data_IF_590663543585
#
_entry.id   IF_590663543585
#
_cell.length_a   1.000
_cell.length_b   1.000
_cell.length_c   1.000
_cell.angle_alpha   90.00
_cell.angle_beta   90.00
_cell.angle_gamma   90.00
#
_symmetry.space_group_name_H-M   'P 1'
#
loop_
_entity.id
_entity.type
_entity.pdbx_description
1 polymer ?
#
# COMPACT_ATOMS: atom_id res chain seq x y z
N UNK A 1 -4.09 -5.48 19.00
CA UNK A 1 -4.52 -5.33 17.32
C UNK A 1 -2.87 -4.60 16.70
N UNK A 2 -2.69 -5.09 15.81
CA UNK A 2 -1.70 -4.59 14.59
C UNK A 2 -2.02 -2.65 14.58
N UNK A 3 -0.52 -2.15 14.45
CA UNK A 3 -0.16 -0.80 14.27
C UNK A 3 0.10 -0.92 12.66
N UNK A 4 -0.32 0.37 12.24
CA UNK A 4 0.75 0.65 10.64
C UNK A 4 2.20 0.15 11.20
N UNK A 5 3.09 -0.29 10.20
CA UNK A 5 4.36 -0.37 10.18
C UNK A 5 5.42 1.06 10.28
N UNK A 6 4.40 2.32 9.61
CA UNK A 6 4.88 3.62 9.60
C UNK A 6 4.77 4.08 11.27
N UNK A 7 3.64 4.01 11.71
CA UNK A 7 3.21 4.11 13.27
C UNK A 7 4.53 3.97 14.17
N UNK A 8 4.58 2.55 13.95
CA UNK A 8 6.04 1.65 14.49
C UNK A 8 7.14 2.77 14.29
N UNK A 9 7.47 2.36 13.08
CA UNK A 9 8.79 3.31 12.86
C UNK A 9 8.82 4.96 13.23
N UNK A 10 7.88 5.64 13.31
CA UNK A 10 8.02 6.88 14.32
C UNK A 10 8.09 6.86 15.87
N UNK A 11 7.11 5.88 16.12
CA UNK A 11 7.33 5.72 17.68
C UNK A 11 9.06 5.24 18.33
N UNK A 12 9.64 4.24 17.09
CA UNK A 12 10.86 3.62 17.16
C UNK A 12 12.12 5.16 17.03
N UNK A 13 11.59 6.15 16.26
CA UNK A 13 12.42 7.23 15.62
C UNK A 13 12.29 8.13 17.26
N UNK A 14 11.34 7.98 18.14
CA UNK A 14 11.37 8.72 19.15
C UNK A 14 12.12 8.42 20.54
N UNK A 15 12.24 6.72 20.16
CA UNK A 15 12.81 6.65 21.49
C UNK A 15 14.43 6.71 21.20
N UNK A 16 14.99 7.36 20.26
CA UNK A 16 15.93 8.12 20.37
C UNK A 16 16.38 9.41 20.64
N UNK A 17 15.28 9.91 21.40
CA UNK A 17 15.42 11.02 21.90
C UNK A 17 15.14 11.33 23.40
N UNK A 18 15.02 9.95 23.87
CA UNK A 18 14.12 9.87 25.30
C UNK A 18 14.53 10.88 26.26
N UNK A 19 15.19 11.63 26.53
CA UNK A 19 15.21 13.16 27.39
C UNK A 19 14.73 13.83 26.86
N UNK A 20 13.40 14.04 25.99
CA UNK A 20 13.00 14.74 25.81
C UNK A 20 11.60 14.79 25.76
N UNK A 21 11.55 13.42 25.46
CA UNK A 21 9.96 12.86 24.86
C UNK A 21 8.65 13.70 25.35
N UNK A 22 7.72 14.32 25.26
CA UNK A 22 6.88 14.34 25.66
C UNK A 22 5.28 14.02 25.06
N UNK A 23 4.55 13.87 26.00
CA UNK A 23 3.20 12.79 25.63
C UNK A 23 2.29 13.63 24.57
N UNK A 24 2.76 15.00 24.41
CA UNK A 24 1.41 14.87 23.07
C UNK A 24 2.56 14.89 21.91
N UNK A 25 3.85 14.66 21.76
CA UNK A 25 4.31 14.05 20.48
C UNK A 25 4.46 12.44 20.22
N UNK A 26 3.96 11.45 21.12
CA UNK A 26 3.50 10.68 21.28
C UNK A 26 2.56 10.16 20.57
N UNK A 27 1.11 11.01 21.00
CA UNK A 27 -0.09 11.37 20.69
C UNK A 27 0.06 11.67 19.30
N UNK A 28 0.47 12.77 18.47
CA UNK A 28 0.05 13.45 17.39
C UNK A 28 0.80 12.09 16.22
N UNK A 29 1.70 11.05 16.76
CA UNK A 29 2.03 10.06 16.26
C UNK A 29 1.22 8.60 15.93
N UNK A 30 0.26 8.36 17.29
CA UNK A 30 -1.13 7.33 17.47
C UNK A 30 -1.98 7.81 16.75
N UNK A 31 -2.52 9.12 16.86
CA UNK A 31 -3.17 10.00 16.00
C UNK A 31 -3.34 9.72 14.30
N UNK A 32 -2.29 9.38 14.00
CA UNK A 32 -2.52 9.03 12.70
C UNK A 32 -2.76 7.55 12.70
N UNK A 33 -2.99 6.62 13.10
CA UNK A 33 -2.95 5.42 13.33
C UNK A 33 -4.71 4.53 13.66
N UNK A 34 -5.48 4.53 13.17
CA UNK A 34 -6.99 3.72 13.38
C UNK A 34 -6.80 2.50 14.73
N UNK A 35 -5.87 1.42 14.06
CA UNK A 35 -6.15 0.54 15.16
C UNK A 35 -5.11 1.05 16.35
N UNK A 36 -4.04 1.50 16.41
CA UNK A 36 -3.61 2.13 17.50
C UNK A 36 -4.40 3.08 18.61
N UNK A 37 -4.80 3.95 18.14
CA UNK A 37 -5.60 4.65 18.63
C UNK A 37 -6.63 3.99 19.20
N UNK A 38 -7.60 3.18 18.44
CA UNK A 38 -8.32 2.33 19.03
C UNK A 38 -7.91 1.18 20.31
N UNK A 39 -6.87 0.45 19.94
CA UNK A 39 -6.32 -0.01 21.06
C UNK A 39 -6.29 0.69 22.32
N UNK A 40 -5.69 2.04 22.45
CA UNK A 40 -4.79 2.79 23.34
C UNK A 40 -6.47 3.56 24.29
N UNK A 41 -7.52 3.75 23.19
CA UNK A 41 -7.99 4.62 24.13
C UNK A 41 -9.39 3.00 25.02
N UNK A 42 -9.48 1.76 24.23
CA UNK A 42 -9.98 0.74 25.21
C UNK A 42 -9.32 0.58 26.08
N UNK A 43 -8.01 0.44 26.04
CA UNK A 43 -6.82 -0.72 27.19
C UNK A 43 -7.08 0.93 28.33
N UNK A 44 -7.11 2.35 28.12
CA UNK A 44 -7.43 3.34 28.91
C UNK A 44 -9.16 3.41 29.56
N UNK A 45 -9.73 3.27 28.85
CA UNK A 45 -11.29 2.68 29.52
C UNK A 45 -11.20 1.78 30.05
N UNK A 46 -10.77 0.57 30.04
CA UNK A 46 -11.19 -0.65 30.71
C UNK A 46 -9.95 -0.41 32.18
N UNK A 47 -9.24 0.15 32.32
CA UNK A 47 -8.34 0.83 33.70
C UNK A 47 -9.03 1.86 33.95
N UNK A 48 -9.61 2.69 33.68
CA UNK A 48 -10.45 3.57 34.88
C UNK A 48 -11.32 3.07 35.34
N UNK A 49 -11.84 1.50 35.27
CA UNK A 49 -12.89 1.21 36.29
C UNK A 49 -12.55 0.65 37.53
N UNK A 50 -11.05 1.19 37.96
CA UNK A 50 -11.00 0.42 38.99
C UNK A 50 -10.28 1.48 39.87
N UNK A 51 -10.34 2.75 39.55
CA UNK A 51 -10.21 3.63 40.59
C UNK A 51 -10.49 5.29 39.70
N UNK A 52 -10.80 6.26 41.03
CA UNK A 52 -11.21 7.39 40.50
C UNK A 52 -11.40 8.13 39.31
N UNK A 53 -12.29 7.92 38.87
CA UNK A 53 -12.82 8.31 37.26
C UNK A 53 -12.55 9.09 36.34
N UNK A 54 -11.80 9.47 35.55
CA UNK A 54 -11.41 10.31 34.65
C UNK A 54 -11.61 9.76 33.32
N UNK A 55 -12.80 10.38 32.36
CA UNK A 55 -12.90 9.60 31.30
C UNK A 55 -11.89 10.39 30.51
N UNK A 56 -11.24 9.12 29.97
CA UNK A 56 -10.09 9.63 29.14
C UNK A 56 -10.19 9.05 27.99
N UNK A 57 -10.77 10.63 26.83
CA UNK A 57 -11.03 10.91 25.49
C UNK A 57 -9.97 11.12 24.92
N UNK A 58 -8.75 11.34 25.81
CA UNK A 58 -7.44 11.86 24.87
C UNK A 58 -6.39 10.99 25.16
N UNK A 59 -5.60 10.98 23.54
CA UNK A 59 -4.49 9.86 23.86
C UNK A 59 -3.33 10.40 24.58
N UNK A 60 -2.92 11.80 24.58
CA UNK A 60 -2.37 12.28 25.82
C UNK A 60 -2.32 11.71 27.39
N UNK A 61 -3.80 12.07 27.30
CA UNK A 61 -3.78 11.89 29.04
C UNK A 61 -3.66 10.21 28.92
N UNK A 62 -3.56 8.98 27.61
CA UNK A 62 -3.70 7.49 27.75
C UNK A 62 -2.33 7.39 28.07
N UNK A 63 -1.05 8.38 27.24
CA UNK A 63 0.01 7.93 27.31
C UNK A 63 0.67 8.40 28.48
N UNK A 64 0.01 8.87 29.22
CA UNK A 64 0.27 9.98 30.65
C UNK A 64 -0.26 8.85 31.67
N UNK A 65 -1.14 7.83 31.46
CA UNK A 65 -1.50 7.03 32.45
C UNK A 65 -0.63 6.07 32.53
N UNK A 66 -0.05 5.23 31.41
CA UNK A 66 0.66 4.10 31.36
C UNK A 66 2.69 4.83 31.50
N UNK A 67 2.67 5.99 31.16
CA UNK A 67 3.81 6.49 31.09
C UNK A 67 4.45 6.28 29.67
N UNK A 68 5.17 7.61 29.36
CA UNK A 68 5.71 7.92 27.92
C UNK A 68 6.86 6.87 27.60
N UNK A 69 7.61 6.56 28.14
CA UNK A 69 8.98 5.26 27.93
C UNK A 69 7.77 4.15 27.72
N UNK A 70 7.03 3.65 28.83
CA UNK A 70 6.21 2.35 28.12
C UNK A 70 5.80 2.20 27.54
N UNK A 71 5.17 3.43 27.53
CA UNK A 71 4.19 3.35 26.31
C UNK A 71 4.93 3.37 24.67
N UNK A 72 5.65 4.03 24.66
CA UNK A 72 6.37 3.85 23.57
C UNK A 72 6.98 2.35 22.52
N UNK A 73 7.89 1.74 24.36
CA UNK A 73 8.68 0.53 23.91
C UNK A 73 7.30 -0.55 23.45
N UNK A 74 6.32 -0.60 24.39
CA UNK A 74 5.06 -1.62 24.07
C UNK A 74 4.77 -1.58 22.18
N UNK A 75 4.61 -0.47 22.07
CA UNK A 75 3.75 0.13 20.89
C UNK A 75 4.84 0.11 19.51
N UNK A 76 5.76 0.21 19.96
CA UNK A 76 6.99 0.18 18.65
C UNK A 76 7.60 -1.53 18.75
N UNK A 77 7.01 -2.46 19.41
CA UNK A 77 7.77 -3.64 19.73
C UNK A 77 6.38 -4.30 18.72
N UNK A 78 4.97 -4.16 18.77
CA UNK A 78 3.46 -4.67 18.81
C UNK A 78 4.16 -5.88 17.32
N UNK A 79 3.69 -6.09 16.57
CA UNK A 79 3.10 -6.61 15.19
C UNK A 79 2.88 -5.54 13.92
N UNK A 80 3.25 -5.53 13.06
CA UNK A 80 3.05 -4.65 12.06
C UNK A 80 1.50 -5.04 11.10
N UNK A 81 0.54 -4.07 11.23
CA UNK A 81 -0.27 -4.64 9.75
C UNK A 81 0.55 -4.96 8.34
N UNK A 82 1.37 -4.09 8.00
CA UNK A 82 1.81 -4.83 6.88
C UNK A 82 2.21 -6.32 6.95
N UNK A 83 2.85 -6.38 8.02
CA UNK A 83 3.47 -7.98 8.52
C UNK A 83 2.52 -8.77 8.25
N UNK A 84 1.39 -8.61 9.23
CA UNK A 84 0.32 -9.53 9.22
C UNK A 84 -0.41 -10.11 7.84
N UNK A 85 -0.68 -8.97 7.13
CA UNK A 85 -1.47 -9.08 5.83
C UNK A 85 -0.15 -9.04 4.95
N UNK A 86 1.26 -9.85 4.62
CA UNK A 86 2.07 -9.53 3.80
C UNK A 86 1.61 -10.75 2.63
N UNK A 87 0.90 -11.76 3.03
CA UNK A 87 0.59 -12.66 2.10
C UNK A 87 -0.71 -12.22 1.13
N UNK A 88 -1.52 -11.01 1.45
CA UNK A 88 -2.82 -10.52 0.76
C UNK A 88 -2.68 -9.56 0.89
N UNK A 89 -1.95 -8.75 -0.60
CA UNK A 89 -1.93 -7.89 -1.21
C UNK A 89 -3.09 -6.65 -1.21
N UNK A 90 -3.91 -7.81 -1.54
CA UNK A 90 -5.41 -6.91 -1.83
C UNK A 90 -6.11 -6.18 -0.68
N UNK A 91 -6.49 -6.99 0.22
CA UNK A 91 -6.86 -7.13 1.79
C UNK A 91 -5.46 -5.39 2.48
N UNK A 92 -4.21 -5.70 1.92
CA UNK A 92 -3.33 -4.75 2.81
C UNK A 92 -3.79 -3.20 1.88
N UNK A 93 -4.10 -3.39 0.51
CA UNK A 93 -4.80 -2.16 -0.02
C UNK A 93 -5.61 -1.78 0.19
N UNK A 94 -6.62 -2.47 0.55
CA UNK A 94 -8.07 -2.01 1.01
C UNK A 94 -7.87 -1.12 2.67
N UNK A 95 -7.33 -2.19 3.50
CA UNK A 95 -7.08 -1.40 4.82
C UNK A 95 -6.00 -0.27 4.26
N UNK A 96 -5.00 0.03 3.72
CA UNK A 96 -4.37 1.42 3.87
C UNK A 96 -5.17 2.25 3.26
N UNK A 97 -6.55 1.94 2.09
CA UNK A 97 -7.34 3.25 1.69
C UNK A 97 -7.94 3.86 2.62
N UNK A 98 -8.91 2.63 3.79
CA UNK A 98 -9.06 2.79 4.66
C UNK A 98 -8.66 3.53 5.42
N UNK A 99 -7.36 3.45 6.14
CA UNK A 99 -6.43 4.22 7.42
C UNK A 99 -6.22 5.86 6.38
N UNK A 100 -6.06 5.91 5.19
CA UNK A 100 -5.61 6.98 4.22
C UNK A 100 -7.57 7.96 4.22
N UNK A 101 -8.24 7.27 4.26
CA UNK A 101 -9.93 8.09 4.15
C UNK A 101 -9.76 9.05 5.60
N UNK A 102 -9.85 7.64 6.71
CA UNK A 102 -9.48 8.30 8.31
C UNK A 102 -8.81 9.48 8.89
N UNK A 103 -7.86 9.22 8.05
CA UNK A 103 -6.86 10.13 8.12
C UNK A 103 -7.11 11.63 7.65
N UNK A 104 -7.37 11.50 6.41
CA UNK A 104 -8.20 12.69 5.97
C UNK A 104 -9.44 13.30 6.48
N UNK A 105 -10.26 12.16 6.83
CA UNK A 105 -11.34 12.46 7.64
C UNK A 105 -11.24 13.90 9.37
N UNK A 106 -10.39 12.77 9.62
CA UNK A 106 -9.49 13.31 10.84
C UNK A 106 -8.98 14.88 10.49
N UNK A 107 -8.18 14.86 9.84
CA UNK A 107 -7.75 16.40 9.18
C UNK A 107 -8.93 17.29 8.84
N UNK A 108 -9.96 16.88 8.67
CA UNK A 108 -11.09 17.92 7.73
C UNK A 108 -12.06 18.34 8.93
N UNK A 109 -12.51 17.34 9.58
CA UNK A 109 -13.00 17.48 11.44
C UNK A 109 -12.32 18.29 12.14
N UNK A 110 -11.07 18.17 12.19
CA UNK A 110 -9.99 18.75 13.23
C UNK A 110 -10.01 20.47 12.62
N UNK A 111 -10.22 20.82 11.25
CA UNK A 111 -9.07 22.20 11.09
C UNK A 111 -10.55 22.71 11.02
N UNK A 112 -12.09 22.04 10.93
CA UNK A 112 -13.07 22.76 10.97
C UNK A 112 -13.84 22.82 12.43
N UNK A 113 -13.05 21.90 13.48
CA UNK A 113 -13.16 21.98 14.80
C UNK A 113 -12.72 23.22 15.22
N UNK A 114 -11.28 23.53 14.62
CA UNK A 114 -10.60 24.66 15.18
C UNK A 114 -11.04 25.84 15.13
N UNK A 115 -11.82 26.04 13.15
CA UNK A 115 -12.52 27.29 13.00
C UNK A 115 -13.91 27.14 14.29
N UNK A 116 -14.30 26.48 14.45
CA UNK A 116 -15.86 26.46 15.53
C UNK A 116 -15.13 26.58 16.91
N UNK A 117 -14.04 26.96 16.89
CA UNK A 117 -13.38 26.86 18.47
C UNK A 117 -14.09 26.08 19.44
N UNK A 118 -14.16 24.64 19.01
CA UNK A 118 -14.30 23.67 19.65
C UNK A 118 -13.30 23.31 20.84
N UNK A 119 -14.06 23.51 21.94
CA UNK A 119 -13.17 22.81 22.94
C UNK A 119 -12.34 21.74 23.22
N UNK A 120 -12.80 20.77 22.85
CA UNK A 120 -12.29 19.41 22.74
C UNK A 120 -12.26 18.48 20.82
N UNK A 121 -11.66 19.55 20.34
CA UNK A 121 -11.06 19.20 18.29
C UNK A 121 -10.83 17.18 18.45
N UNK A 122 -9.80 17.21 19.27
CA UNK A 122 -9.14 15.70 19.56
C UNK A 122 -10.29 14.40 19.90
N UNK A 123 -11.46 14.94 19.90
CA UNK A 123 -12.82 13.90 20.24
C UNK A 123 -12.81 13.45 18.55
N UNK A 124 -13.67 14.81 17.69
CA UNK A 124 -13.98 15.13 16.52
C UNK A 124 -12.35 14.03 15.58
N UNK A 125 -11.26 13.80 15.98
CA UNK A 125 -10.11 13.56 14.94
C UNK A 125 -9.93 11.97 15.84
N UNK A 126 -10.26 11.83 17.01
CA UNK A 126 -10.73 10.48 17.41
C UNK A 126 -11.74 9.70 16.73
N UNK A 127 -12.90 10.26 16.58
CA UNK A 127 -14.42 10.02 15.80
C UNK A 127 -13.69 9.41 14.83
N UNK A 128 -13.13 10.25 13.86
CA UNK A 128 -12.71 9.68 12.59
C UNK A 128 -12.13 8.58 12.26
N UNK A 129 -11.06 8.40 13.10
CA UNK A 129 -10.07 7.44 13.16
C UNK A 129 -11.05 6.33 13.42
N UNK A 130 -12.38 6.40 14.38
CA UNK A 130 -12.42 5.38 15.08
C UNK A 130 -13.74 4.46 13.97
N UNK A 131 -14.43 5.38 13.03
CA UNK A 131 -15.22 5.43 11.61
C UNK A 131 -14.73 3.67 11.26
N UNK A 132 -13.52 3.82 10.94
CA UNK A 132 -12.95 2.86 9.84
C UNK A 132 -12.68 1.54 10.89
N UNK A 133 -12.62 1.45 12.06
CA UNK A 133 -12.33 0.29 12.96
C UNK A 133 -12.66 -1.05 12.77
N UNK A 134 -14.22 -0.96 12.36
CA UNK A 134 -14.78 -2.40 12.15
C UNK A 134 -14.58 -2.30 10.84
N UNK A 135 -14.49 -1.93 9.76
CA UNK A 135 -13.99 -2.10 8.29
C UNK A 135 -12.56 -2.53 8.38
N UNK A 136 -11.58 -2.19 8.86
CA UNK A 136 -10.00 -2.55 9.52
C UNK A 136 -10.28 -4.25 9.93
N UNK A 137 -11.14 -4.26 11.07
CA UNK A 137 -11.39 -5.46 11.71
C UNK A 137 -11.38 -6.82 11.06
N UNK A 138 -12.84 -5.79 9.89
CA UNK A 138 -13.35 -7.21 9.12
C UNK A 138 -12.07 -7.60 8.02
N UNK A 139 -11.69 -6.78 7.48
CA UNK A 139 -10.42 -7.47 6.82
C UNK A 139 -8.83 -8.16 7.50
N UNK A 140 -8.78 -7.86 8.51
CA UNK A 140 -8.19 -9.01 9.66
C UNK A 140 -8.78 -10.54 9.67
N UNK A 141 -10.15 -10.46 10.47
CA UNK A 141 -10.62 -11.47 11.10
C UNK A 141 -11.88 -12.01 10.68
N UNK A 142 -12.34 -11.50 9.38
CA UNK A 142 -14.01 -11.99 9.03
C UNK A 142 -14.45 -11.03 9.46
N UNK A 143 -15.74 -11.36 9.19
CA UNK A 143 -16.88 -10.40 9.51
C UNK A 143 -17.36 -10.10 11.38
N UNK A 144 -16.64 -8.57 11.46
CA UNK A 144 -17.13 -7.83 12.81
C UNK A 144 -18.31 -6.99 12.80
N UNK A 145 -19.05 -6.81 13.84
CA UNK A 145 -19.58 -6.42 14.25
C UNK A 145 -19.78 -4.84 13.89
N UNK A 146 -20.87 -4.04 13.55
CA UNK A 146 -20.65 -2.38 13.23
C UNK A 146 -19.95 -1.53 14.42
N UNK A 147 -20.18 -0.34 14.05
CA UNK A 147 -19.09 0.50 14.96
C UNK A 147 -19.78 0.75 16.09
N UNK A 148 -21.31 1.19 16.10
CA UNK A 148 -21.62 0.85 17.30
C UNK A 148 -21.65 -0.56 18.23
N UNK A 149 -21.75 -1.18 18.35
CA UNK A 149 -21.74 -2.15 18.30
C UNK A 149 -20.18 -2.40 19.45
N UNK A 150 -19.16 -2.36 18.44
CA UNK A 150 -17.78 -2.19 18.55
C UNK A 150 -17.66 -1.69 19.89
N UNK A 151 -18.01 -0.17 20.07
CA UNK A 151 -17.70 1.59 20.78
C UNK A 151 -18.31 0.67 22.05
N UNK A 152 -19.19 0.05 22.17
CA UNK A 152 -20.21 -0.48 23.09
C UNK A 152 -19.40 -1.62 23.70
N UNK A 153 -19.07 -2.53 23.55
CA UNK A 153 -18.42 -3.56 23.30
C UNK A 153 -17.06 -2.76 24.54
N UNK A 154 -16.16 -2.00 23.98
CA UNK A 154 -14.95 -1.33 24.62
C UNK A 154 -15.40 0.02 25.20
N UNK A 155 -16.68 0.18 25.80
CA UNK A 155 -17.18 1.12 26.58
C UNK A 155 -16.35 2.12 26.38
N UNK A 156 -16.76 2.77 25.36
CA UNK A 156 -16.17 4.06 24.76
C UNK A 156 -17.49 5.32 25.12
N UNK A 157 -16.61 5.87 25.73
CA UNK A 157 -17.69 7.44 26.30
C UNK A 157 -19.01 7.86 25.30
N UNK A 158 -19.87 8.19 26.01
CA UNK A 158 -21.05 8.31 25.07
C UNK A 158 -21.01 9.19 23.94
N UNK A 159 -20.31 10.81 24.15
CA UNK A 159 -19.89 11.34 23.78
C UNK A 159 -18.95 10.69 21.95
N UNK A 160 -18.66 9.82 22.00
CA UNK A 160 -17.58 9.30 21.10
C UNK A 160 -18.61 8.47 19.90
N UNK A 161 -19.14 7.75 20.89
CA UNK A 161 -20.50 6.77 19.54
C UNK A 161 -20.94 7.81 19.59
N UNK A 162 -21.85 9.00 19.77
CA UNK A 162 -22.75 9.96 18.76
C UNK A 162 -21.52 10.79 17.91
N UNK A 163 -20.92 11.18 18.14
CA UNK A 163 -19.82 11.96 16.87
C UNK A 163 -19.35 10.69 15.81
N UNK A 164 -19.64 8.93 16.42
CA UNK A 164 -19.07 8.05 15.08
C UNK A 164 -20.19 7.59 14.48
N UNK A 165 -21.67 7.78 14.99
CA UNK A 165 -22.58 7.26 14.61
C UNK A 165 -23.96 8.47 14.24
N UNK A 166 -24.38 8.83 12.99
CA UNK A 166 -25.47 9.45 12.47
C UNK A 166 -26.54 9.42 13.52
N UNK A 167 -27.57 10.24 13.45
CA UNK A 167 -28.76 10.20 13.89
C UNK A 167 -29.50 11.62 13.26
N UNK A 168 -30.98 11.29 13.47
CA UNK A 168 -31.87 12.17 12.13
C UNK A 168 -31.67 13.64 13.09
N UNK A 169 -31.93 14.04 14.03
CA UNK A 169 -31.42 15.12 15.04
C UNK A 169 -30.44 15.21 15.50
N UNK A 170 -29.28 15.63 14.92
CA UNK A 170 -28.14 16.01 15.44
C UNK A 170 -27.84 17.49 15.64
N UNK A 171 -27.05 17.92 16.56
CA UNK A 171 -26.42 18.73 16.99
C UNK A 171 -25.38 19.47 16.29
N UNK A 172 -24.93 20.58 16.13
CA UNK A 172 -24.18 21.17 14.86
C UNK A 172 -22.75 20.78 14.65
N UNK A 173 -22.50 20.31 15.81
CA UNK A 173 -21.10 19.77 15.88
C UNK A 173 -21.10 18.24 15.30
N UNK A 174 -22.03 17.19 15.97
CA UNK A 174 -22.42 15.81 15.08
C UNK A 174 -22.94 16.27 13.70
N UNK A 175 -23.54 17.15 13.13
CA UNK A 175 -23.82 17.32 11.64
C UNK A 175 -22.14 17.61 11.03
N UNK A 176 -21.64 18.65 11.57
CA UNK A 176 -19.88 19.05 11.63
C UNK A 176 -19.32 17.23 11.20
N UNK A 177 -18.97 16.90 12.34
CA UNK A 177 -18.33 15.56 12.20
C UNK A 177 -18.84 14.55 11.02
N UNK A 178 -20.13 14.50 11.05
CA UNK A 178 -20.80 13.45 9.89
C UNK A 178 -20.42 14.01 8.23
N UNK A 179 -20.81 15.11 8.28
CA UNK A 179 -20.14 15.66 7.25
C UNK A 179 -18.74 15.62 6.63
N UNK A 180 -17.96 15.92 7.80
CA UNK A 180 -16.54 15.37 7.26
C UNK A 180 -16.12 13.76 6.97
N UNK A 181 -17.21 12.85 7.71
CA UNK A 181 -16.64 11.49 7.29
C UNK A 181 -17.36 11.20 5.30
N UNK A 182 -18.39 11.85 5.65
CA UNK A 182 -19.11 12.04 4.23
C UNK A 182 -17.82 12.65 3.20
N UNK A 183 -17.56 13.57 3.56
CA UNK A 183 -16.61 14.32 2.72
C UNK A 183 -15.35 13.99 2.31
N UNK A 184 -14.74 13.21 3.26
CA UNK A 184 -13.91 11.98 3.02
C UNK A 184 -13.51 11.08 2.21
N UNK A 185 -14.87 10.36 2.08
CA UNK A 185 -15.14 9.33 1.52
C UNK A 185 -15.31 9.79 0.11
N UNK A 186 -16.24 11.11 0.19
CA UNK A 186 -16.93 10.95 -1.72
C UNK A 186 -15.97 12.10 -1.96
N UNK A 187 -14.60 12.30 -1.82
CA UNK A 187 -13.05 13.19 -2.42
C UNK A 187 -12.85 12.01 -3.11
N UNK A 188 -12.63 10.66 -2.04
CA UNK A 188 -11.82 9.65 -2.83
C UNK A 188 -12.50 9.18 -4.37
N UNK A 189 -13.68 9.59 -4.55
CA UNK A 189 -14.45 8.98 -6.03
C UNK A 189 -14.56 10.44 -6.87
N UNK A 190 -14.58 11.43 -6.21
CA UNK A 190 -14.23 12.49 -6.94
C UNK A 190 -14.93 14.00 -5.86
N UNK A 191 -14.22 15.65 -6.53
CA UNK A 191 -14.76 16.31 -6.13
C UNK A 191 -15.99 16.92 -5.94
N UNK A 192 -16.66 16.73 -7.28
CA UNK A 192 -17.92 17.14 -7.98
C UNK A 192 -19.26 16.52 -7.63
N UNK A 193 -19.29 15.18 -6.99
CA UNK A 193 -20.24 14.41 -7.26
C UNK A 193 -21.70 14.87 -5.87
N UNK A 194 -22.32 14.33 -5.80
CA UNK A 194 -23.70 15.16 -4.88
C UNK A 194 -23.35 14.67 -3.34
N UNK A 195 -22.68 13.49 -3.43
CA UNK A 195 -22.28 13.02 -1.33
C UNK A 195 -21.16 14.23 -0.98
N UNK A 196 -20.28 15.28 -2.05
CA UNK A 196 -19.05 15.89 -1.35
C UNK A 196 -20.05 17.04 -1.56
N UNK A 197 -21.06 17.83 -3.15
CA UNK A 197 -21.96 18.88 -2.69
C UNK A 197 -23.04 18.88 -1.48
N UNK A 198 -23.57 17.87 -1.06
CA UNK A 198 -24.38 17.55 0.01
C UNK A 198 -23.25 18.15 1.56
N UNK A 199 -22.33 17.07 1.30
CA UNK A 199 -21.31 17.66 2.78
C UNK A 199 -21.27 18.59 2.65
N UNK A 200 -20.58 19.61 1.96
CA UNK A 200 -20.31 20.81 1.92
C UNK A 200 -21.22 22.04 1.97
N UNK A 201 -22.62 21.49 1.37
CA UNK A 201 -23.59 22.32 2.11
C UNK A 201 -23.58 22.13 3.60
N UNK A 202 -23.88 20.92 3.98
CA UNK A 202 -23.75 20.57 5.60
C UNK A 202 -22.85 21.42 6.18
N UNK A 203 -21.84 21.49 6.08
CA UNK A 203 -20.57 22.33 6.59
C UNK A 203 -21.02 23.49 6.53
N UNK A 204 -21.04 24.28 5.34
CA UNK A 204 -21.62 26.00 5.00
C UNK A 204 -22.84 26.08 5.86
N UNK A 205 -24.06 25.26 6.05
CA UNK A 205 -24.66 25.69 6.95
C UNK A 205 -24.61 25.51 8.63
N UNK A 206 -23.99 24.51 9.29
CA UNK A 206 -23.47 24.91 10.34
C UNK A 206 -22.22 26.49 10.79
N UNK A 207 -21.81 27.16 10.04
CA UNK A 207 -21.19 28.16 9.84
C UNK A 207 -22.07 28.89 9.33
N UNK A 208 -23.25 28.86 8.98
CA UNK A 208 -23.83 30.28 8.59
C UNK A 208 -22.87 30.88 7.02
N UNK A 209 -21.97 30.28 6.35
CA UNK A 209 -20.95 30.14 5.40
C UNK A 209 -21.76 30.55 4.06
N UNK A 210 -20.38 30.69 2.83
CA UNK A 210 -20.69 30.34 1.84
C UNK A 210 -19.79 28.91 1.87
N UNK A 211 -20.40 28.02 0.44
CA UNK A 211 -19.79 26.82 -0.29
C UNK A 211 -18.67 27.00 -0.35
N UNK A 212 -18.43 28.16 -0.96
CA UNK A 212 -16.53 29.00 -1.16
C UNK A 212 -15.73 28.89 -0.40
N UNK A 213 -16.24 29.87 0.85
CA UNK A 213 -15.44 28.92 2.39
C UNK A 213 -15.16 28.00 2.90
N UNK A 214 -15.81 27.21 2.49
CA UNK A 214 -15.77 25.24 3.50
C UNK A 214 -14.43 24.89 2.22
N UNK A 215 -14.56 25.54 0.77
CA UNK A 215 -14.11 24.82 -0.23
C UNK A 215 -11.96 25.54 -0.55
N UNK A 216 -12.14 26.20 -0.01
CA UNK A 216 -11.53 26.78 0.28
C UNK A 216 -10.71 26.25 1.66
N UNK A 217 -11.41 26.07 2.64
CA UNK A 217 -10.76 25.28 3.73
C UNK A 217 -10.34 24.30 3.90
N UNK A 218 -11.07 23.49 2.87
CA UNK A 218 -10.57 22.00 2.23
C UNK A 218 -9.20 21.68 1.50
N UNK A 219 -8.52 22.88 1.25
CA UNK A 219 -7.51 22.83 0.54
C UNK A 219 -6.13 22.49 1.34
N UNK A 220 -6.13 22.96 2.25
CA UNK A 220 -5.30 22.48 3.46
C UNK A 220 -5.17 20.88 3.79
N UNK A 221 -6.31 20.19 4.77
CA UNK A 221 -6.52 19.11 5.16
C UNK A 221 -6.05 18.00 3.45
N UNK A 222 -6.74 18.49 2.42
CA UNK A 222 -6.15 17.81 1.44
C UNK A 222 -4.69 17.75 0.75
N UNK A 223 -4.13 18.86 0.99
CA UNK A 223 -2.70 18.77 0.37
C UNK A 223 -1.61 18.23 1.98
N UNK A 224 -2.00 18.33 3.00
CA UNK A 224 -0.92 17.66 4.20
C UNK A 224 -1.41 16.54 3.78
N UNK A 225 -2.31 15.52 3.47
CA UNK A 225 -2.73 14.53 3.39
C UNK A 225 -1.95 13.86 2.11
N UNK A 226 -1.55 14.56 0.97
CA UNK A 226 -0.47 14.17 -0.44
C UNK A 226 0.84 14.51 0.21
N UNK A 227 1.22 15.10 1.51
CA UNK A 227 2.23 15.12 1.53
C UNK A 227 2.62 13.96 2.59
N UNK A 228 1.95 13.28 3.17
CA UNK A 228 1.63 12.39 4.32
C UNK A 228 2.34 10.87 4.08
N UNK A 229 3.41 10.33 4.54
CA UNK A 229 3.90 9.03 4.35
C UNK A 229 3.10 8.02 3.64
N UNK A 230 1.85 7.98 3.44
CA UNK A 230 1.33 7.08 3.75
C UNK A 230 0.75 7.46 1.81
N UNK A 231 0.99 8.59 1.33
CA UNK A 231 0.53 9.26 0.09
C UNK A 231 1.47 8.50 -1.03
N UNK A 232 2.49 7.49 -0.60
CA UNK A 232 3.22 6.41 -1.11
C UNK A 232 2.69 5.52 -1.60
N UNK A 233 1.63 5.01 -1.30
CA UNK A 233 0.52 3.81 -1.04
C UNK A 233 -0.59 4.15 -1.37
N UNK A 234 -1.28 4.76 -1.68
CA UNK A 234 -2.57 5.44 -2.07
C UNK A 234 -2.68 6.57 -2.88
N UNK A 235 -3.77 6.64 -3.77
CA UNK A 235 -4.16 7.64 -4.68
C UNK A 235 -4.72 8.92 -3.92
N UNK A 236 -3.71 9.72 -3.48
CA UNK A 236 -3.86 11.08 -3.04
C UNK A 236 -5.45 12.08 -3.73
N UNK A 237 -6.61 12.71 -2.58
CA UNK A 237 -6.97 13.04 -3.16
C UNK A 237 -7.18 14.27 -3.89
N UNK A 238 -5.75 14.79 -3.44
CA UNK A 238 -5.53 16.18 -4.36
C UNK A 238 -4.97 15.83 -5.58
N UNK A 239 -4.96 14.79 -6.08
CA UNK A 239 -4.74 14.48 -7.35
C UNK A 239 -5.55 14.97 -8.45
N UNK A 240 -6.97 15.11 -8.05
CA UNK A 240 -8.22 15.74 -8.59
C UNK A 240 -8.40 16.90 -8.70
N UNK A 241 -7.89 17.90 -7.94
CA UNK A 241 -7.76 19.45 -7.25
C UNK A 241 -7.54 20.38 -8.52
N UNK A 242 -7.32 19.85 -9.73
CA UNK A 242 -7.40 20.62 -10.96
C UNK A 242 -8.31 19.76 -11.89
N UNK A 243 -8.98 19.54 -11.46
CA UNK A 243 -10.48 18.75 -12.38
C UNK A 243 -11.77 19.79 -12.10
N UNK A 244 -12.22 20.11 -13.09
CA UNK A 244 -13.75 20.72 -12.95
C UNK A 244 -15.16 19.79 -13.41
N UNK A 245 -16.23 20.33 -12.46
CA UNK A 245 -17.34 19.69 -12.56
C UNK A 245 -17.61 19.04 -14.15
N UNK A 246 -18.06 17.85 -13.94
CA UNK A 246 -17.82 17.10 -15.32
C UNK A 246 -17.89 15.89 -15.12
N UNK A 247 -17.87 14.79 -16.25
CA UNK A 247 -17.66 13.86 -16.15
C UNK A 247 -15.89 12.99 -15.86
N UNK A 248 -16.42 12.65 -14.62
CA UNK A 248 -15.54 12.00 -13.84
C UNK A 248 -14.81 10.70 -14.33
N UNK A 249 -13.89 10.82 -14.25
CA UNK A 249 -13.30 9.02 -14.46
C UNK A 249 -13.06 8.28 -12.96
N UNK A 250 -14.08 7.41 -12.66
CA UNK A 250 -14.12 6.65 -11.73
C UNK A 250 -13.16 5.84 -11.22
N UNK A 251 -12.28 6.10 -10.17
CA UNK A 251 -11.18 5.96 -9.36
C UNK A 251 -10.75 4.26 -10.04
N UNK A 252 -10.51 3.75 -10.93
CA UNK A 252 -10.40 2.24 -11.49
C UNK A 252 -9.88 1.85 -9.95
N UNK A 253 -10.43 0.49 -10.07
CA UNK A 253 -10.54 -0.13 -9.05
C UNK A 253 -8.90 -1.01 -9.18
N UNK A 254 -7.68 -1.03 -8.34
CA UNK A 254 -6.59 -1.12 -8.68
C UNK A 254 -6.26 -2.56 -9.30
N UNK A 255 -6.24 -2.66 -10.49
CA UNK A 255 -6.47 -3.78 -11.75
C UNK A 255 -5.33 -4.46 -10.77
N UNK A 256 -5.56 -5.71 -10.58
CA UNK A 256 -4.28 -6.35 -10.45
C UNK A 256 -3.68 -6.58 -11.38
N UNK A 257 -2.25 -5.77 -11.45
CA UNK A 257 -1.86 -5.37 -12.55
C UNK A 257 -0.97 -6.52 -13.36
N UNK A 258 -0.53 -7.07 -12.41
CA UNK A 258 -0.70 -8.68 -13.11
C UNK A 258 -1.30 -9.00 -13.87
N UNK A 259 -2.78 -9.42 -13.21
CA UNK A 259 -3.78 -9.96 -13.98
C UNK A 259 -4.42 -9.65 -15.28
N UNK A 260 -4.02 -8.18 -15.34
CA UNK A 260 -4.48 -7.08 -16.72
C UNK A 260 -3.39 -7.33 -17.40
N UNK A 261 -1.87 -7.33 -17.33
CA UNK A 261 -0.69 -7.80 -18.01
C UNK A 261 -0.47 -9.11 -18.53
N UNK A 262 -0.89 -9.76 -17.72
CA UNK A 262 -1.02 -11.20 -18.05
C UNK A 262 -2.45 -11.65 -19.32
N UNK A 263 -3.37 -11.28 -18.88
CA UNK A 263 -4.46 -11.22 -20.13
C UNK A 263 -3.67 -10.47 -21.45
N UNK A 264 -3.32 -8.90 -21.38
CA UNK A 264 -3.12 -8.24 -22.38
C UNK A 264 -1.70 -9.16 -23.58
N UNK A 265 -1.01 -10.14 -22.46
CA UNK A 265 0.20 -11.08 -23.18
C UNK A 265 -0.65 -12.20 -23.62
N UNK A 266 -1.61 -12.70 -23.05
CA UNK A 266 -2.53 -13.56 -23.88
C UNK A 266 -3.06 -13.34 -24.76
N UNK A 267 -3.80 -12.07 -24.54
CA UNK A 267 -4.37 -11.89 -26.03
C UNK A 267 -3.36 -11.16 -27.36
N UNK A 268 -2.27 -11.10 -26.76
CA UNK A 268 -1.56 -10.72 -28.10
C UNK A 268 -0.88 -11.77 -28.89
N UNK A 269 -0.74 -12.96 -27.98
CA UNK A 269 -0.48 -14.70 -28.61
C UNK A 269 -1.38 -14.71 -29.45
N UNK A 270 -3.07 -14.38 -29.07
CA UNK A 270 -4.16 -15.45 -29.74
C UNK A 270 -3.90 -14.30 -31.02
N UNK A 271 -3.86 -13.27 -31.25
CA UNK A 271 -3.76 -12.00 -32.04
C UNK A 271 -2.45 -12.28 -33.60
N UNK A 272 -1.71 -13.41 -32.73
CA UNK A 272 -0.78 -13.64 -33.32
C UNK A 272 0.46 -12.11 -33.65
N UNK A 273 0.50 -11.17 -32.69
CA UNK A 273 1.70 -10.20 -32.95
C UNK A 273 2.50 -10.21 -32.61
N UNK A 274 3.37 -9.38 -33.82
CA UNK A 274 4.96 -9.59 -33.82
C UNK A 274 5.75 -9.97 -32.25
N UNK A 275 6.79 -10.90 -32.61
CA UNK A 275 7.50 -11.09 -31.48
C UNK A 275 8.04 -10.07 -30.53
N UNK A 276 8.57 -8.97 -31.09
CA UNK A 276 9.11 -7.79 -30.41
C UNK A 276 8.07 -7.41 -29.43
N UNK A 277 6.97 -7.43 -29.81
CA UNK A 277 5.67 -6.99 -29.38
C UNK A 277 5.12 -7.76 -28.34
N UNK A 278 5.20 -8.83 -28.36
CA UNK A 278 5.11 -10.17 -27.25
C UNK A 278 5.95 -10.02 -25.98
N UNK A 279 7.60 -10.06 -26.50
CA UNK A 279 8.44 -9.44 -25.52
C UNK A 279 8.66 -8.34 -24.78
N UNK A 280 8.15 -7.56 -25.50
CA UNK A 280 7.98 -6.29 -24.75
C UNK A 280 7.19 -6.26 -23.31
N UNK A 281 5.80 -6.92 -24.00
CA UNK A 281 4.75 -7.24 -23.12
C UNK A 281 5.12 -7.93 -21.71
N UNK A 282 5.90 -8.94 -21.57
CA UNK A 282 6.34 -10.12 -21.04
C UNK A 282 6.95 -9.29 -20.20
N UNK A 283 7.97 -8.45 -20.47
CA UNK A 283 9.22 -7.47 -19.80
C UNK A 283 8.29 -6.59 -19.09
N UNK A 284 7.24 -5.88 -20.06
CA UNK A 284 6.66 -5.31 -18.81
C UNK A 284 5.30 -5.84 -17.83
N UNK A 285 4.86 -6.77 -18.28
CA UNK A 285 4.41 -7.90 -17.14
C UNK A 285 5.28 -8.17 -15.69
N UNK A 286 6.59 -8.17 -16.13
CA UNK A 286 7.25 -8.87 -15.28
C UNK A 286 7.89 -7.35 -14.24
N UNK A 287 8.18 -6.16 -14.77
CA UNK A 287 8.25 -5.03 -13.97
C UNK A 287 7.09 -4.05 -13.22
N UNK A 288 6.07 -4.45 -14.09
CA UNK A 288 4.43 -3.46 -13.45
C UNK A 288 3.66 -4.58 -12.82
N UNK A 289 3.92 -5.76 -13.08
CA UNK A 289 3.06 -7.03 -12.47
C UNK A 289 3.54 -7.67 -11.58
N UNK A 290 4.66 -7.85 -11.24
CA UNK A 290 5.98 -8.60 -10.21
C UNK A 290 6.93 -7.58 -9.74
N UNK A 291 6.91 -6.30 -9.81
CA UNK A 291 7.73 -5.20 -9.28
C UNK A 291 9.11 -5.45 -9.36
N UNK A 292 10.11 -6.09 -10.71
CA UNK A 292 10.80 -6.51 -10.76
C UNK A 292 11.75 -5.24 -10.89
N UNK A 293 12.81 -5.38 -9.94
CA UNK A 293 13.60 -4.08 -10.62
C UNK A 293 14.55 -4.02 -12.22
N UNK A 294 15.33 -5.28 -12.05
CA UNK A 294 16.26 -5.07 -13.09
C UNK A 294 15.59 -6.51 -13.82
N UNK A 295 15.20 -6.33 -14.94
CA UNK A 295 14.53 -7.44 -15.88
C UNK A 295 15.31 -7.33 -17.13
N UNK A 296 15.75 -8.10 -17.70
CA UNK A 296 16.84 -8.79 -18.71
C UNK A 296 16.22 -10.07 -19.95
N UNK A 297 15.88 -9.03 -21.08
CA UNK A 297 15.59 -10.59 -21.90
C UNK A 297 17.25 -10.61 -22.60
N UNK A 298 17.74 -12.06 -22.81
CA UNK A 298 18.76 -12.14 -23.49
C UNK A 298 18.25 -13.52 -24.82
N UNK A 299 19.17 -13.21 -25.98
CA UNK A 299 18.81 -13.90 -26.87
C UNK A 299 19.98 -14.74 -27.29
N UNK A 300 19.46 -15.80 -27.96
CA UNK A 300 20.94 -16.23 -28.60
C UNK A 300 21.26 -16.25 -29.69
N UNK A 301 22.53 -15.28 -29.56
CA UNK A 301 23.03 -15.15 -31.27
C UNK A 301 24.70 -15.24 -31.12
N UNK A 302 25.49 -15.91 -32.39
CA UNK A 302 26.58 -16.08 -32.83
C UNK A 302 26.93 -17.51 -31.51
N UNK A 303 26.40 -18.33 -31.40
CA UNK A 303 26.54 -19.51 -30.14
C UNK A 303 26.99 -18.80 -28.71
N UNK A 304 26.70 -17.18 -28.66
CA UNK A 304 26.66 -16.54 -27.15
C UNK A 304 24.87 -15.79 -26.80
N UNK A 305 25.16 -15.84 -25.56
CA UNK A 305 23.56 -15.31 -25.04
C UNK A 305 23.76 -13.95 -24.65
N UNK A 306 23.17 -13.07 -25.31
CA UNK A 306 22.88 -11.58 -25.23
C UNK A 306 22.16 -10.61 -25.00
N UNK A 307 22.64 -9.76 -24.47
CA UNK A 307 21.40 -8.58 -23.85
C UNK A 307 20.61 -8.01 -25.13
N UNK A 308 19.29 -8.08 -24.99
CA UNK A 308 18.25 -7.62 -26.24
C UNK A 308 17.58 -6.37 -25.63
N UNK A 309 16.89 -6.59 -24.26
CA UNK A 309 16.03 -5.88 -23.63
C UNK A 309 16.37 -5.79 -21.74
N UNK A 310 16.33 -4.90 -21.76
CA UNK A 310 16.99 -4.49 -20.22
C UNK A 310 16.31 -3.29 -19.91
N UNK A 311 15.29 -3.36 -18.69
CA UNK A 311 14.28 -2.50 -17.94
C UNK A 311 15.00 -2.40 -16.91
N UNK A 312 15.12 -1.12 -15.82
CA UNK A 312 15.35 -1.02 -14.89
C UNK A 312 16.40 -1.26 -14.16
N UNK A 313 17.99 -1.45 -15.15
CA UNK A 313 19.32 -1.46 -14.65
C UNK A 313 19.61 0.01 -15.73
N UNK A 314 21.10 0.68 -14.37
CA UNK A 314 21.26 2.03 -14.94
C UNK A 314 22.23 1.99 -16.07
N UNK A 315 22.50 2.93 -16.64
CA UNK A 315 23.14 2.92 -17.77
C UNK A 315 24.92 1.98 -17.99
N UNK A 316 25.05 2.82 -16.72
CA UNK A 316 26.80 1.27 -16.27
C UNK A 316 26.68 0.51 -15.89
N UNK A 317 24.93 -0.05 -15.76
CA UNK A 317 24.93 -1.44 -15.22
C UNK A 317 25.31 -2.64 -16.19
N UNK A 318 26.46 -3.39 -15.59
CA UNK A 318 26.86 -4.37 -16.50
C UNK A 318 26.24 -5.08 -17.53
N UNK A 319 24.69 -5.85 -16.68
CA UNK A 319 24.39 -6.36 -16.86
C UNK A 319 23.37 -6.58 -18.39
N UNK A 320 22.98 -4.97 -18.93
CA UNK A 320 22.99 -4.61 -20.09
C UNK A 320 24.14 -5.26 -21.27
N UNK A 321 25.18 -4.97 -20.93
CA UNK A 321 26.46 -5.98 -22.01
C UNK A 321 26.82 -7.00 -21.74
N UNK A 322 25.36 -7.85 -21.11
CA UNK A 322 25.72 -9.28 -21.06
C UNK A 322 25.87 -10.13 -22.54
N UNK A 323 27.14 -11.07 -22.70
CA UNK A 323 27.78 -11.44 -23.46
C UNK A 323 28.57 -12.87 -23.06
N UNK A 324 27.24 -13.70 -23.00
CA UNK A 324 28.06 -14.95 -22.25
C UNK A 324 27.88 -16.21 -23.44
N UNK A 325 28.98 -17.06 -23.04
CA UNK A 325 29.50 -18.11 -24.09
C UNK A 325 27.95 -19.28 -24.09
N UNK A 326 27.55 -20.14 -24.88
CA UNK A 326 26.33 -21.03 -24.93
C UNK A 326 26.76 -22.20 -24.35
N UNK A 327 27.97 -22.47 -24.71
CA UNK A 327 28.90 -23.83 -24.09
C UNK A 327 29.66 -22.97 -22.94
N UNK A 328 29.56 -24.23 -22.30
CA UNK A 328 30.23 -24.40 -20.99
C UNK A 328 29.33 -25.05 -19.76
N UNK A 329 29.66 -25.21 -18.54
CA UNK A 329 29.14 -25.78 -17.31
C UNK A 329 28.20 -23.85 -16.75
N UNK A 330 28.08 -22.89 -16.94
CA UNK A 330 27.35 -21.99 -16.72
C UNK A 330 25.86 -22.10 -16.81
N UNK A 331 25.72 -21.30 -15.56
CA UNK A 331 24.30 -21.55 -15.11
C UNK A 331 23.11 -21.01 -16.28
N UNK A 332 23.51 -19.94 -16.95
CA UNK A 332 22.54 -19.28 -18.51
C UNK A 332 22.95 -20.24 -19.35
N UNK A 333 23.86 -20.95 -19.97
CA UNK A 333 24.25 -22.25 -21.19
C UNK A 333 23.46 -23.16 -20.34
N UNK A 334 23.53 -23.67 -19.26
CA UNK A 334 22.37 -24.86 -19.06
C UNK A 334 20.90 -24.61 -18.96
N UNK A 335 20.41 -23.21 -18.96
CA UNK A 335 19.12 -22.92 -18.36
C UNK A 335 18.70 -22.67 -20.25
N UNK A 336 19.64 -22.92 -20.85
CA UNK A 336 19.48 -22.50 -23.00
C UNK A 336 19.71 -23.87 -23.04
N UNK A 337 19.57 -25.02 -22.35
CA UNK A 337 19.80 -26.67 -22.93
C UNK A 337 18.29 -26.85 -22.91
N UNK A 338 17.13 -26.23 -21.97
CA UNK A 338 15.77 -26.98 -21.81
C UNK A 338 14.91 -26.25 -21.55
N UNK A 339 13.66 -26.55 -21.24
CA UNK A 339 12.71 -25.30 -20.68
C UNK A 339 12.65 -25.30 -19.49
N UNK A 340 13.52 -24.89 -18.61
CA UNK A 340 13.38 -24.58 -16.80
C UNK A 340 13.72 -23.17 -16.76
N UNK A 341 13.19 -23.19 -14.93
CA UNK A 341 12.90 -22.13 -14.17
C UNK A 341 14.00 -21.94 -13.21
N UNK A 342 15.01 -21.11 -12.46
CA UNK A 342 15.55 -21.30 -11.71
C UNK A 342 14.88 -19.71 -10.69
N UNK A 343 15.63 -20.53 -9.47
CA UNK A 343 14.95 -19.00 -8.40
C UNK A 343 16.51 -19.17 -7.53
N UNK A 344 17.52 -18.66 -7.67
CA UNK A 344 18.71 -18.23 -6.65
C UNK A 344 17.91 -17.53 -5.46
N UNK A 345 17.70 -18.13 -4.13
CA UNK A 345 17.43 -17.97 -2.42
C UNK A 345 18.62 -18.62 -1.63
N UNK A 346 18.45 -18.16 -0.59
CA UNK A 346 19.45 -18.94 0.33
C UNK A 346 19.54 -20.30 0.71
N UNK A 347 18.53 -21.47 -0.27
CA UNK A 347 18.32 -22.51 -0.25
C UNK A 347 19.01 -23.21 -1.21
N UNK A 348 18.75 -22.39 -2.20
CA UNK A 348 19.36 -23.22 -3.70
C UNK A 348 20.67 -22.67 -4.25
N UNK A 349 21.15 -21.67 -3.65
CA UNK A 349 22.00 -20.70 -3.92
C UNK A 349 23.78 -22.15 -3.70
N UNK A 350 23.49 -23.02 -2.39
CA UNK A 350 24.42 -23.57 -2.23
C UNK A 350 25.09 -24.71 -3.46
N UNK A 351 23.86 -25.11 -4.19
CA UNK A 351 23.62 -26.26 -5.35
C UNK A 351 23.83 -25.61 -6.60
N UNK A 352 23.74 -23.96 -6.44
CA UNK A 352 23.28 -23.16 -7.96
C UNK A 352 25.29 -22.44 -8.36
N UNK A 353 25.50 -22.17 -7.34
CA UNK A 353 26.89 -21.27 -6.82
C UNK A 353 28.39 -22.11 -7.63
N UNK A 354 28.43 -23.28 -7.82
CA UNK A 354 29.14 -23.56 -8.61
C UNK A 354 29.14 -22.89 -10.23
N UNK A 355 27.97 -23.13 -10.96
CA UNK A 355 27.35 -22.98 -12.19
C UNK A 355 27.23 -21.29 -12.21
N UNK A 356 27.39 -20.32 -11.03
CA UNK A 356 27.61 -19.15 -11.27
C UNK A 356 29.07 -18.51 -11.08
N UNK A 357 29.46 -18.27 -12.75
CA UNK A 357 31.14 -18.04 -13.21
C UNK A 357 31.74 -16.76 -12.65
N UNK A 358 32.88 -16.61 -12.05
CA UNK A 358 33.20 -15.10 -11.87
C UNK A 358 32.64 -13.83 -12.74
N UNK A 359 32.29 -14.21 -14.44
CA UNK A 359 31.92 -13.81 -15.13
C UNK A 359 30.52 -13.43 -15.22
N UNK A 360 29.87 -14.49 -15.02
CA UNK A 360 28.43 -13.95 -14.98
C UNK A 360 28.07 -13.61 -13.39
N UNK A 361 28.82 -13.82 -12.18
CA UNK A 361 28.59 -12.75 -10.73
C UNK A 361 28.92 -11.26 -11.07
N UNK A 362 29.81 -11.13 -11.88
CA UNK A 362 30.52 -10.04 -12.03
C UNK A 362 29.02 -9.24 -12.90
N UNK A 363 28.77 -9.86 -13.85
CA UNK A 363 27.37 -8.83 -14.72
C UNK A 363 26.38 -8.81 -13.32
N UNK A 364 25.77 -9.91 -12.60
CA UNK A 364 24.16 -9.76 -12.32
C UNK A 364 24.25 -9.65 -10.91
N UNK A 365 25.54 -9.70 -9.66
CA UNK A 365 26.05 -9.49 -8.85
C UNK A 365 25.45 -10.51 -8.00
N UNK A 366 25.65 -10.22 -6.46
CA UNK A 366 25.84 -11.47 -5.41
C UNK A 366 24.30 -11.67 -4.78
N UNK A 367 23.04 -11.31 -5.51
CA UNK A 367 21.73 -11.29 -5.12
C UNK A 367 20.93 -11.90 -5.65
N UNK A 368 20.00 -12.27 -5.31
CA UNK A 368 18.83 -13.24 -5.57
C UNK A 368 17.93 -13.06 -6.54
N UNK A 369 17.73 -13.89 -7.53
CA UNK A 369 17.10 -13.54 -9.00
C UNK A 369 16.55 -14.36 -9.35
N UNK A 370 15.72 -14.68 -10.10
CA UNK A 370 14.72 -15.98 -11.02
C UNK A 370 15.47 -15.77 -12.60
N UNK A 371 15.70 -16.74 -13.53
CA UNK A 371 15.79 -16.70 -14.65
C UNK A 371 15.16 -17.65 -15.17
N UNK A 372 14.73 -17.50 -16.28
CA UNK A 372 13.81 -18.81 -17.35
C UNK A 372 13.83 -19.09 -18.73
N UNK A 373 14.53 -19.77 -19.46
CA UNK A 373 14.75 -19.95 -20.51
C UNK A 373 13.15 -19.98 -20.93
N UNK A 374 13.27 -19.62 -22.48
CA UNK A 374 11.98 -19.35 -23.53
C UNK A 374 12.54 -20.38 -24.45
N UNK A 375 11.31 -21.09 -25.05
CA UNK A 375 11.03 -22.12 -25.83
C UNK A 375 10.21 -21.92 -26.59
N UNK A 376 10.09 -21.87 -28.22
CA UNK A 376 9.39 -22.34 -29.17
C UNK A 376 9.33 -23.85 -29.94
N UNK A 377 8.86 -24.82 -29.79
CA UNK A 377 9.00 -26.06 -29.40
C UNK A 377 10.28 -26.63 -28.95
N UNK A 378 11.06 -27.15 -30.00
CA UNK A 378 12.71 -27.40 -29.48
C UNK A 378 13.47 -26.26 -29.24
N UNK A 379 13.27 -25.31 -30.18
CA UNK A 379 14.45 -24.08 -30.17
C UNK A 379 14.34 -23.03 -29.14
N UNK A 380 15.28 -23.37 -28.67
CA UNK A 380 15.83 -22.01 -27.52
C UNK A 380 15.67 -20.94 -28.09
N UNK A 381 14.48 -19.97 -27.39
CA UNK A 381 14.38 -18.38 -28.53
C UNK A 381 15.38 -17.33 -27.05
N UNK A 382 15.25 -17.38 -26.09
CA UNK A 382 15.70 -16.33 -25.37
C UNK A 382 15.83 -17.08 -23.84
N UNK A 383 15.77 -15.93 -23.04
CA UNK A 383 15.76 -16.25 -21.24
C UNK A 383 15.37 -14.71 -21.00
N UNK A 384 14.92 -15.12 -20.00
CA UNK A 384 14.08 -14.04 -18.61
C UNK A 384 15.20 -14.42 -17.50
N UNK A 385 16.21 -13.22 -17.49
CA UNK A 385 16.85 -13.01 -15.84
C UNK A 385 15.86 -11.80 -15.33
N UNK A 386 15.27 -11.86 -13.87
CA UNK A 386 14.95 -10.72 -13.01
C UNK A 386 15.74 -10.66 -11.65
N UNK A 387 15.78 -9.62 -11.07
CA UNK A 387 15.95 -9.22 -9.48
C UNK A 387 15.30 -7.93 -9.06
N UNK A 388 15.17 -7.59 -7.58
CA UNK A 388 14.89 -6.55 -7.05
C UNK A 388 15.54 -6.45 -5.50
N UNK A 389 15.41 -5.13 -5.31
CA UNK A 389 16.00 -4.74 -3.84
C UNK A 389 15.33 -5.38 -2.64
N UNK A 390 13.85 -5.67 -2.60
CA UNK A 390 13.41 -6.83 -1.69
C UNK A 390 13.57 -7.75 -2.29
N UNK A 391 13.33 -8.36 -1.15
CA UNK A 391 13.36 -10.44 -0.70
C UNK A 391 12.38 -11.05 -2.12
N UNK A 392 12.91 -11.74 -2.85
CA UNK A 392 12.53 -12.43 -3.53
C UNK A 392 11.24 -13.72 -3.34
N UNK A 393 10.12 -13.89 -3.37
CA UNK A 393 9.42 -15.07 -2.36
C UNK A 393 8.83 -16.33 -3.58
N UNK A 394 7.68 -17.22 -3.31
CA UNK A 394 7.38 -18.44 -3.25
C UNK A 394 6.29 -17.69 -4.35
N UNK A 395 5.42 -16.74 -4.33
CA UNK A 395 4.52 -16.47 -5.18
C UNK A 395 4.92 -15.54 -6.50
N UNK A 396 5.92 -14.69 -6.02
CA UNK A 396 6.44 -14.25 -7.12
C UNK A 396 6.81 -14.76 -8.09
N UNK A 397 7.60 -15.98 -7.66
CA UNK A 397 8.10 -16.94 -8.59
C UNK A 397 7.68 -17.82 -9.43
N UNK A 398 6.32 -17.88 -9.36
CA UNK A 398 5.10 -18.81 -9.43
C UNK A 398 4.20 -18.08 -10.62
N UNK A 399 4.38 -16.70 -10.11
CA UNK A 399 4.02 -16.01 -11.48
C UNK A 399 5.00 -15.76 -12.39
N UNK A 400 6.35 -15.06 -11.83
CA UNK A 400 7.40 -15.32 -13.26
C UNK A 400 7.52 -16.63 -14.04
N UNK A 401 7.28 -17.96 -13.34
CA UNK A 401 7.04 -18.76 -14.12
C UNK A 401 5.91 -19.27 -15.46
N UNK A 402 4.59 -18.52 -14.62
CA UNK A 402 3.89 -18.03 -15.69
C UNK A 402 3.73 -17.00 -16.46
N UNK A 403 4.48 -15.78 -16.49
CA UNK A 403 4.54 -15.19 -17.51
C UNK A 403 5.23 -15.27 -18.60
N UNK A 404 6.22 -16.08 -18.31
CA UNK A 404 7.55 -17.11 -19.27
C UNK A 404 6.84 -17.75 -20.01
N UNK A 405 6.18 -19.09 -19.18
CA UNK A 405 5.38 -20.06 -20.09
C UNK A 405 4.03 -19.35 -21.54
N UNK A 406 3.63 -18.55 -20.93
CA UNK A 406 2.56 -17.47 -21.59
C UNK A 406 3.12 -17.19 -22.87
N UNK A 407 4.57 -16.41 -22.50
CA UNK A 407 5.87 -15.74 -23.63
C UNK A 407 5.80 -16.51 -24.94
N UNK A 408 6.25 -17.91 -24.17
CA UNK A 408 6.58 -19.08 -25.24
C UNK A 408 5.55 -19.72 -25.98
N UNK A 409 4.15 -19.76 -25.29
CA UNK A 409 3.17 -20.15 -25.80
C UNK A 409 3.07 -19.22 -27.35
N UNK A 410 2.81 -17.64 -26.95
CA UNK A 410 2.40 -16.91 -27.57
C UNK A 410 3.22 -16.58 -28.72
N UNK A 411 4.55 -16.77 -28.64
CA UNK A 411 5.48 -17.15 -29.57
C UNK A 411 5.25 -18.11 -30.63
N UNK A 412 4.91 -19.66 -30.14
CA UNK A 412 4.60 -20.55 -30.58
C UNK A 412 3.37 -20.42 -31.38
N UNK A 413 2.24 -19.89 -31.20
CA UNK A 413 1.58 -19.73 -32.14
C UNK A 413 1.59 -19.31 -33.14
N UNK A 414 2.34 -18.49 -33.63
CA UNK A 414 2.80 -17.59 -34.70
C UNK A 414 3.91 -18.41 -35.40
N UNK A 415 4.21 -19.53 -34.45
CA UNK A 415 5.44 -20.34 -35.94
C UNK A 415 4.46 -21.45 -36.37
N UNK A 416 3.24 -21.47 -36.13
CA UNK A 416 1.84 -22.66 -36.80
C UNK A 416 0.97 -21.37 -37.71
N UNK A 417 0.94 -20.39 -37.56
CA UNK A 417 0.55 -19.47 -38.77
C UNK A 417 1.86 -18.82 -40.07
#
# INVERSE_FOLDING_TARGET
MPAMQATRDGLLGLLRRVDRLKPAEVADVVLTDPLLTATVLRDASLRTKTSMSVDVVTIEAAVMLVGVLPFVERHARGLALETVLAGDAARLECCLALIARAQLAARIAGGFGLRRMDARVEELQVAALLSVVPGLLAQLHGDVADVTALLAAWDFPEVLVQLCVGADDMPPRQKLQQASLRLAAGLEKGWWGDEVSQAVQSIAAVFDTAEGDVWRQLHEPVLAQAHAPLAARVVPVATWLPMVAGAWPSPRPVRDVLAARMQALHLAGLQGLPANQIMRLAVRALVEGLQLRRVLLAIPQDGALVARFCVGASVDDPIRSLNLPLAGPQLFGQLMQRPQAVWLNADSRPKLVPQLTPALTALIGDGDFYAMSLFVGDKAVGMFFADRTLPLDAQSYLSFKQICQLTSRALAGRAAL
#
